data_IF_651274467982
#
_entry.id   IF_651274467982
#
_cell.length_a   1.000
_cell.length_b   1.000
_cell.length_c   1.000
_cell.angle_alpha   90.00
_cell.angle_beta   90.00
_cell.angle_gamma   90.00
#
_symmetry.space_group_name_H-M   'P 1'
#
loop_
_entity.id
_entity.type
_entity.pdbx_description
1 polymer ?
#
# COMPACT_ATOMS: atom_id res chain seq x y z
N UNK A 1 14.92 56.99 -5.04
CA UNK A 1 15.80 56.41 -5.80
C UNK A 1 15.89 55.24 -4.07
N UNK A 2 15.85 53.80 -4.51
CA UNK A 2 15.87 52.66 -3.73
C UNK A 2 17.29 52.19 -3.79
N UNK A 3 18.43 51.95 -2.59
CA UNK A 3 19.57 51.67 -2.70
C UNK A 3 19.46 50.02 -3.39
N UNK A 4 20.62 49.88 -5.00
CA UNK A 4 21.10 48.77 -5.49
C UNK A 4 21.27 47.59 -4.69
N UNK A 5 20.42 46.25 -4.40
CA UNK A 5 20.23 45.12 -3.66
C UNK A 5 21.59 44.51 -3.94
N UNK A 6 22.58 43.84 -2.27
CA UNK A 6 23.39 43.55 -2.85
C UNK A 6 23.39 41.77 -3.45
N UNK A 7 24.79 41.67 -4.31
CA UNK A 7 24.52 40.46 -5.01
C UNK A 7 24.51 39.27 -4.17
N UNK A 8 23.92 38.38 -4.35
CA UNK A 8 23.61 37.22 -3.92
C UNK A 8 25.13 36.19 -3.34
N UNK A 9 25.77 35.62 -2.36
CA UNK A 9 26.70 34.96 -2.55
C UNK A 9 27.66 34.25 -3.66
N UNK A 10 28.35 34.34 -4.03
CA UNK A 10 29.00 33.18 -4.93
C UNK A 10 28.63 31.69 -4.49
N UNK A 11 28.64 30.35 -4.85
CA UNK A 11 28.46 29.46 -4.81
C UNK A 11 29.39 29.04 -4.23
N UNK A 12 29.55 28.58 -2.96
CA UNK A 12 30.97 27.90 -2.97
C UNK A 12 31.05 26.50 -3.43
N UNK A 13 32.37 26.22 -4.09
CA UNK A 13 32.63 25.00 -4.63
C UNK A 13 32.64 23.74 -2.86
N UNK A 14 31.91 22.89 -2.82
CA UNK A 14 31.86 21.77 -2.09
C UNK A 14 33.27 21.21 -2.04
N UNK A 15 33.57 21.28 -0.09
CA UNK A 15 35.01 20.63 -0.12
C UNK A 15 35.51 19.03 -0.20
N UNK A 16 33.83 18.42 -0.32
CA UNK A 16 33.90 16.92 0.39
C UNK A 16 34.10 16.45 -1.06
N UNK A 17 34.93 15.23 -0.90
CA UNK A 17 34.70 13.93 -1.52
C UNK A 17 33.42 13.37 -2.91
N UNK A 18 33.50 13.30 -3.85
CA UNK A 18 32.78 13.27 -4.81
C UNK A 18 31.57 12.27 -4.29
N UNK A 19 32.05 10.80 -3.89
CA UNK A 19 30.92 9.86 -3.01
C UNK A 19 30.12 10.47 -1.97
N UNK A 20 31.17 11.16 -1.18
CA UNK A 20 30.32 12.14 -0.27
C UNK A 20 29.01 13.21 -0.48
N UNK A 21 29.71 14.02 -1.24
CA UNK A 21 28.64 14.87 -1.87
C UNK A 21 27.79 14.28 -2.61
N UNK A 22 27.91 13.47 -3.30
CA UNK A 22 26.24 12.44 -3.64
C UNK A 22 25.62 11.89 -2.90
N UNK A 23 26.10 11.07 -1.53
CA UNK A 23 25.33 10.90 -0.42
C UNK A 23 24.59 12.20 -0.01
N UNK A 24 25.40 13.10 0.67
CA UNK A 24 24.88 14.44 0.94
C UNK A 24 23.41 15.02 -0.07
N UNK A 25 23.76 14.91 -1.23
CA UNK A 25 22.59 15.11 -2.30
C UNK A 25 21.24 14.55 -2.24
N UNK A 26 21.32 13.30 -2.02
CA UNK A 26 20.41 12.41 -2.23
C UNK A 26 19.86 12.53 -0.82
N UNK A 27 20.88 12.52 0.43
CA UNK A 27 19.92 12.76 1.69
C UNK A 27 18.92 13.96 1.60
N UNK A 28 19.68 15.11 1.21
CA UNK A 28 18.97 16.45 0.86
C UNK A 28 17.42 16.56 0.12
N UNK A 29 17.48 15.64 -0.73
CA UNK A 29 16.82 15.42 -1.78
C UNK A 29 15.36 14.95 -1.04
N UNK A 30 15.69 13.71 -0.06
CA UNK A 30 14.66 12.78 0.57
C UNK A 30 14.46 13.93 1.36
N UNK A 31 14.70 14.66 2.32
CA UNK A 31 14.39 15.69 3.06
C UNK A 31 13.34 16.68 2.00
N UNK A 32 13.62 17.23 1.07
CA UNK A 32 13.24 17.86 0.37
C UNK A 32 11.24 17.24 0.00
N UNK A 33 11.97 15.52 -0.48
CA UNK A 33 10.67 14.84 -0.58
C UNK A 33 9.25 14.70 0.35
N UNK A 34 9.80 14.73 1.47
CA UNK A 34 9.61 14.67 3.08
C UNK A 34 8.37 15.79 2.99
N UNK A 35 9.44 16.90 3.15
CA UNK A 35 8.63 18.33 2.91
C UNK A 35 7.33 18.57 1.64
N UNK A 36 8.07 17.53 1.11
CA UNK A 36 6.91 18.10 -0.53
C UNK A 36 5.58 17.59 0.17
N UNK A 37 5.77 16.01 0.19
CA UNK A 37 4.77 15.40 0.65
C UNK A 37 3.98 16.07 1.64
N UNK A 38 4.33 16.37 3.09
CA UNK A 38 3.75 17.14 4.35
C UNK A 38 3.04 18.42 3.58
N UNK A 39 3.95 19.53 3.11
CA UNK A 39 3.13 20.67 2.52
C UNK A 39 1.81 20.56 0.95
N UNK A 40 2.20 19.51 0.80
CA UNK A 40 1.09 18.54 -0.20
C UNK A 40 -0.39 18.35 0.70
N UNK A 41 0.00 17.17 1.71
CA UNK A 41 -1.17 17.10 2.51
C UNK A 41 -1.32 18.50 2.86
N UNK A 42 -1.06 19.67 3.53
CA UNK A 42 -1.59 20.95 3.95
C UNK A 42 -2.45 21.69 2.95
N UNK A 43 -2.03 21.38 2.08
CA UNK A 43 -3.07 21.99 0.77
C UNK A 43 -3.96 21.45 0.38
N UNK A 44 -3.84 20.13 0.27
CA UNK A 44 -5.38 19.60 0.42
C UNK A 44 -6.25 20.14 1.53
N UNK A 45 -6.33 19.98 2.94
CA UNK A 45 -6.86 21.12 3.84
C UNK A 45 -7.40 22.17 3.51
N UNK A 46 -6.67 23.21 2.56
CA UNK A 46 -6.40 24.22 2.39
C UNK A 46 -7.16 24.51 0.96
N UNK A 47 -7.41 23.36 0.08
CA UNK A 47 -7.88 23.52 -1.27
C UNK A 47 -6.99 24.11 -2.02
N UNK A 48 -5.61 24.19 -1.92
CA UNK A 48 -4.57 24.36 -2.89
C UNK A 48 -3.96 23.00 -3.65
N UNK A 49 -3.19 23.12 -4.95
CA UNK A 49 -2.62 22.32 -5.91
C UNK A 49 -1.44 21.42 -5.20
N UNK A 50 -1.02 20.15 -5.48
CA UNK A 50 -0.84 19.43 -4.37
C UNK A 50 0.14 18.40 -5.84
N UNK A 51 1.31 18.43 -5.64
CA UNK A 51 2.44 17.39 -6.55
C UNK A 51 2.29 15.75 -6.61
N UNK A 52 2.31 14.64 -7.62
CA UNK A 52 2.27 13.55 -7.43
C UNK A 52 1.48 13.19 -8.14
N UNK A 53 1.36 11.92 -9.00
CA UNK A 53 0.04 11.53 -9.95
C UNK A 53 -1.26 12.21 -10.18
N UNK A 54 -1.93 12.42 -8.46
CA UNK A 54 -2.99 13.08 -8.57
C UNK A 54 -2.95 14.30 -8.78
N UNK A 55 -1.97 15.07 -8.24
CA UNK A 55 -1.60 16.64 -9.04
C UNK A 55 -1.93 16.79 -10.19
N UNK A 56 -1.49 16.07 -11.28
CA UNK A 56 -1.16 16.24 -12.82
C UNK A 56 -2.88 15.95 -12.91
N UNK A 57 -3.30 15.53 -12.18
CA UNK A 57 -4.93 15.13 -12.91
C UNK A 57 -6.08 16.61 -13.32
N UNK A 58 -5.43 16.96 -13.90
CA UNK A 58 -6.30 18.10 -14.88
C UNK A 58 -7.73 17.81 -14.99
N UNK A 59 -8.60 18.48 -14.15
CA UNK A 59 -9.85 18.43 -14.02
C UNK A 59 -10.41 18.76 -15.84
N UNK A 60 -9.30 19.71 -16.65
CA UNK A 60 -9.93 19.56 -18.18
C UNK A 60 -9.65 18.66 -18.88
N UNK A 61 -8.55 18.04 -18.70
CA UNK A 61 -7.98 17.00 -19.39
C UNK A 61 -9.09 15.68 -19.32
N UNK A 62 -9.21 15.54 -18.05
CA UNK A 62 -10.29 14.80 -17.71
C UNK A 62 -11.65 14.84 -17.86
N UNK A 63 -12.59 16.07 -18.11
CA UNK A 63 -13.47 16.09 -18.83
C UNK A 63 -13.33 16.07 -19.98
N UNK A 64 -12.48 16.47 -20.74
CA UNK A 64 -12.78 16.55 -21.93
C UNK A 64 -12.01 14.60 -22.65
N UNK A 65 -11.74 14.32 -21.90
CA UNK A 65 -12.26 12.38 -21.70
C UNK A 65 -13.79 11.85 -22.40
N UNK A 66 -14.67 12.85 -21.50
CA UNK A 66 -16.05 12.35 -22.08
C UNK A 66 -16.73 13.70 -23.02
N UNK A 67 -16.23 14.40 -23.23
CA UNK A 67 -16.31 15.30 -24.36
C UNK A 67 -16.94 16.54 -23.31
N UNK A 68 -16.81 16.54 -22.27
CA UNK A 68 -17.32 17.98 -21.50
C UNK A 68 -16.45 19.10 -21.70
N UNK A 69 -16.60 19.87 -20.79
CA UNK A 69 -15.54 21.21 -20.11
C UNK A 69 -15.47 20.92 -19.12
N UNK A 70 -13.88 21.13 -18.23
CA UNK A 70 -14.08 21.58 -17.14
C UNK A 70 -15.16 22.02 -16.06
N UNK A 71 -15.74 22.55 -16.51
CA UNK A 71 -17.09 23.31 -15.92
C UNK A 71 -17.86 22.43 -14.92
N UNK A 72 -17.44 21.18 -15.74
CA UNK A 72 -18.66 20.05 -14.51
C UNK A 72 -18.06 19.58 -13.91
N UNK A 73 -16.95 19.00 -14.14
CA UNK A 73 -16.06 19.03 -12.64
C UNK A 73 -16.10 20.13 -11.21
N UNK A 74 -16.32 21.05 -11.99
CA UNK A 74 -16.37 22.31 -11.06
C UNK A 74 -17.48 22.23 -10.18
N UNK A 75 -18.93 21.98 -11.16
CA UNK A 75 -19.69 21.99 -10.57
C UNK A 75 -20.03 20.75 -9.59
N UNK A 76 -19.35 19.61 -9.85
CA UNK A 76 -19.78 18.36 -8.83
C UNK A 76 -18.97 18.36 -7.93
N UNK A 77 -18.11 18.79 -8.03
CA UNK A 77 -17.19 19.06 -6.85
C UNK A 77 -16.61 20.32 -6.07
N UNK A 78 -16.69 21.15 -6.71
CA UNK A 78 -16.77 22.46 -6.13
C UNK A 78 -15.48 23.33 -6.73
N UNK A 79 -14.15 22.43 -6.52
CA UNK A 79 -13.01 22.98 -6.46
C UNK A 79 -12.50 21.58 -7.43
N UNK A 80 -10.85 21.80 -7.97
CA UNK A 80 -9.86 21.17 -8.74
C UNK A 80 -9.26 20.02 -7.78
N UNK A 81 -9.00 20.84 -5.85
CA UNK A 81 -8.64 20.07 -4.64
C UNK A 81 -9.56 19.08 -4.52
N UNK A 82 -10.80 19.54 -4.29
CA UNK A 82 -12.05 18.17 -3.57
C UNK A 82 -11.93 17.52 -5.20
N UNK A 83 -12.08 17.51 -6.27
CA UNK A 83 -11.93 16.28 -7.33
C UNK A 83 -10.72 15.75 -6.82
N UNK A 84 -9.60 16.33 -6.83
CA UNK A 84 -8.62 15.57 -6.46
C UNK A 84 -8.19 14.26 -5.19
N UNK A 85 -8.92 15.02 -4.26
CA UNK A 85 -9.60 14.37 -2.74
C UNK A 85 -10.25 13.25 -3.24
N UNK A 86 -11.18 13.24 -3.70
CA UNK A 86 -12.14 12.32 -3.74
C UNK A 86 -11.66 11.61 -4.88
N UNK A 87 -10.71 11.78 -5.85
CA UNK A 87 -10.08 10.18 -6.57
C UNK A 87 -9.00 9.73 -5.50
N UNK A 88 -8.56 10.47 -4.49
CA UNK A 88 -7.34 9.69 -4.05
C UNK A 88 -8.58 8.84 -3.22
N UNK A 89 -9.08 9.21 -2.38
CA UNK A 89 -10.28 8.57 -1.60
C UNK A 89 -10.91 7.44 -2.19
N UNK A 90 -10.74 7.68 -3.49
CA UNK A 90 -11.36 6.45 -4.61
C UNK A 90 -10.72 4.97 -4.69
N UNK A 91 -9.07 5.78 -4.95
CA UNK A 91 -7.94 4.72 -5.05
C UNK A 91 -7.70 4.26 -3.49
N UNK A 92 -7.73 4.62 -2.41
CA UNK A 92 -8.36 4.19 -1.28
C UNK A 92 -9.12 3.38 -0.63
N UNK A 93 -10.10 3.14 -1.21
CA UNK A 93 -11.56 2.99 -0.99
C UNK A 93 -12.11 2.01 -2.02
N UNK A 94 -11.19 1.48 -2.85
CA UNK A 94 -11.07 0.88 -4.50
C UNK A 94 -12.12 -0.72 -3.78
N UNK A 95 -12.56 -0.92 -3.02
CA UNK A 95 -12.45 -2.41 -2.83
C UNK A 95 -14.07 -3.05 -3.81
N UNK A 96 -14.73 -1.89 -4.25
CA UNK A 96 -15.95 -2.55 -5.67
C UNK A 96 -15.39 -2.66 -6.50
N UNK A 97 -14.31 -1.71 -7.00
CA UNK A 97 -13.20 -2.25 -7.89
C UNK A 97 -12.28 -3.38 -8.17
N UNK A 98 -12.14 -3.96 -6.86
CA UNK A 98 -11.71 -5.46 -7.18
C UNK A 98 -12.72 -6.47 -7.47
N UNK A 99 -13.00 -7.22 -7.71
CA UNK A 99 -14.09 -8.47 -7.72
C UNK A 99 -13.88 -9.06 -6.50
N UNK A 100 -14.46 -9.74 -6.29
CA UNK A 100 -14.67 -10.67 -4.74
C UNK A 100 -13.55 -11.59 -4.54
N UNK A 101 -12.77 -11.31 -4.14
CA UNK A 101 -11.65 -12.26 -3.62
C UNK A 101 -11.78 -13.72 -2.82
N UNK A 102 -11.77 -14.74 -3.92
CA UNK A 102 -12.10 -15.74 -3.63
C UNK A 102 -10.91 -16.12 -3.03
N UNK A 103 -10.66 -17.13 -1.73
CA UNK A 103 -9.71 -17.36 -0.37
C UNK A 103 -9.73 -18.83 -1.23
N UNK A 104 -8.69 -19.98 -0.63
CA UNK A 104 -8.79 -21.48 -0.74
C UNK A 104 -9.53 -21.32 0.53
N UNK A 105 -9.93 -22.45 -0.38
CA UNK A 105 -10.92 -23.24 1.18
C UNK A 105 -10.48 -24.66 2.02
N UNK A 106 -10.47 -24.49 3.33
CA UNK A 106 -9.88 -25.24 3.92
C UNK A 106 -9.84 -26.88 3.40
N UNK A 107 -11.05 -27.23 3.32
CA UNK A 107 -11.61 -28.35 2.77
C UNK A 107 -11.35 -28.96 1.19
N UNK A 108 -10.64 -27.97 0.63
CA UNK A 108 -9.94 -28.36 -0.84
C UNK A 108 -8.14 -28.77 -0.43
N UNK A 109 -7.86 -28.90 0.34
CA UNK A 109 -6.71 -29.09 1.03
C UNK A 109 -6.13 -30.40 2.29
N UNK A 110 -5.32 -31.33 2.16
CA UNK A 110 -5.29 -32.31 2.84
C UNK A 110 -4.33 -31.90 4.17
N UNK A 111 -3.91 -30.50 4.40
CA UNK A 111 -3.60 -30.54 5.72
C UNK A 111 -3.84 -28.77 5.93
N UNK A 112 -3.36 -28.49 7.11
CA UNK A 112 -3.31 -26.92 7.17
C UNK A 112 -1.69 -26.35 7.04
N UNK A 113 -1.14 -26.78 6.66
CA UNK A 113 0.14 -26.34 6.35
C UNK A 113 0.41 -26.38 4.31
N UNK A 114 -0.27 -27.40 3.76
CA UNK A 114 -0.97 -26.92 2.54
C UNK A 114 -1.83 -26.13 2.00
N UNK A 115 -2.94 -26.05 2.98
CA UNK A 115 -3.78 -24.51 2.72
C UNK A 115 -3.11 -23.27 3.41
N UNK A 116 -2.38 -23.14 3.90
CA UNK A 116 -1.26 -22.26 4.36
C UNK A 116 -1.03 -21.62 3.39
N UNK A 117 0.45 -22.71 3.00
CA UNK A 117 1.44 -22.54 1.51
C UNK A 117 0.41 -21.90 0.15
N UNK A 118 -0.65 -22.70 0.09
CA UNK A 118 -1.62 -21.86 -0.94
C UNK A 118 -2.16 -20.88 -1.15
N UNK A 119 -2.86 -20.69 0.72
CA UNK A 119 -3.34 -19.43 1.05
C UNK A 119 -2.50 -18.04 0.64
N UNK A 120 -0.91 -17.87 1.28
CA UNK A 120 -0.16 -17.11 1.02
C UNK A 120 0.52 -17.18 -0.68
N UNK A 121 0.19 -18.29 -1.17
CA UNK A 121 0.89 -18.26 -2.99
C UNK A 121 -0.03 -17.45 -3.42
N UNK A 122 -1.58 -17.34 -3.14
CA UNK A 122 -2.30 -16.69 -4.07
C UNK A 122 -2.38 -15.42 -3.51
N UNK A 123 -2.21 -14.96 -1.94
CA UNK A 123 -1.97 -13.89 -2.06
C UNK A 123 -0.39 -12.99 -2.77
N UNK A 124 0.42 -14.00 -2.96
CA UNK A 124 1.48 -13.81 -3.64
C UNK A 124 1.24 -12.96 -5.15
N UNK A 125 0.18 -13.98 -5.93
CA UNK A 125 0.12 -14.16 -7.33
C UNK A 125 -0.56 -12.50 -7.62
N UNK A 126 -1.76 -12.32 -6.41
CA UNK A 126 -2.69 -11.40 -6.85
C UNK A 126 -1.76 -9.94 -6.70
N UNK A 127 -0.67 -9.82 -5.81
CA UNK A 127 -0.27 -8.45 -5.40
C UNK A 127 0.59 -8.01 -6.55
N UNK A 128 1.09 -6.97 -6.59
CA UNK A 128 1.82 -6.60 -7.84
C UNK A 128 3.38 -7.35 -8.08
N UNK A 129 4.14 -7.22 -8.82
CA UNK A 129 4.91 -7.83 -9.59
C UNK A 129 5.65 -7.41 -10.18
N UNK A 130 7.54 -7.36 -9.79
CA UNK A 130 8.24 -6.33 -11.10
C UNK A 130 8.10 -6.72 -12.18
N UNK A 131 7.86 -5.87 -12.86
CA UNK A 131 7.45 -6.30 -14.68
C UNK A 131 6.19 -6.74 -14.84
N UNK A 132 5.14 -6.42 -14.42
CA UNK A 132 3.93 -6.88 -14.62
C UNK A 132 3.35 -5.67 -15.66
N UNK A 133 2.59 -5.72 -16.03
CA UNK A 133 1.82 -5.04 -17.19
C UNK A 133 0.97 -4.56 -16.24
N UNK A 134 0.56 -3.27 -16.45
CA UNK A 134 -0.67 -2.53 -15.59
C UNK A 134 -2.10 -3.08 -15.97
N UNK A 135 -2.27 -4.01 -17.04
CA UNK A 135 -3.51 -4.74 -16.91
C UNK A 135 -3.87 -5.26 -15.83
N UNK A 136 -3.20 -5.60 -15.10
CA UNK A 136 -3.66 -6.00 -14.24
C UNK A 136 -5.03 -5.03 -13.22
N UNK A 137 -5.65 -5.06 -13.02
CA UNK A 137 -6.70 -3.87 -12.67
C UNK A 137 -6.27 -3.84 -10.57
N UNK A 138 -5.21 -4.72 -9.78
CA UNK A 138 -5.85 -4.96 -8.68
C UNK A 138 -3.85 -4.51 -8.19
N UNK A 139 -3.02 -4.41 -9.32
CA UNK A 139 -1.64 -4.35 -9.17
C UNK A 139 -1.64 -2.43 -9.51
N UNK A 140 -2.47 -2.01 -10.36
CA UNK A 140 -2.65 -0.39 -10.89
C UNK A 140 -3.43 0.40 -9.88
N UNK A 141 -4.17 -0.09 -9.21
CA UNK A 141 -4.84 0.32 -7.96
C UNK A 141 -4.13 0.57 -6.66
N UNK A 142 -3.25 -0.77 -6.34
CA UNK A 142 -2.10 -0.87 -5.23
C UNK A 142 -1.05 0.04 -5.64
N UNK A 143 -1.09 1.00 -7.11
CA UNK A 143 0.32 1.83 -7.47
C UNK A 143 -0.64 3.00 -6.59
N UNK A 144 -1.80 2.92 -7.08
CA UNK A 144 -2.53 4.59 -7.02
C UNK A 144 -2.68 5.05 -5.48
N UNK A 145 -2.22 3.53 -4.77
CA UNK A 145 -3.05 3.67 -3.36
C UNK A 145 -1.81 3.87 -2.17
N UNK A 146 -0.72 3.25 -2.99
CA UNK A 146 0.71 3.48 -2.60
C UNK A 146 1.03 5.15 -2.74
N UNK A 147 0.45 5.47 -3.63
CA UNK A 147 0.91 6.90 -3.83
C UNK A 147 -0.04 7.69 -2.78
N UNK A 148 -0.81 7.79 -2.60
CA UNK A 148 -1.61 8.41 -1.41
C UNK A 148 -1.85 8.09 0.08
N UNK A 149 -1.08 7.07 0.48
CA UNK A 149 -0.82 6.70 1.82
C UNK A 149 -0.40 7.52 2.29
N UNK A 150 0.96 7.97 2.04
CA UNK A 150 1.83 8.88 2.74
C UNK A 150 1.30 9.86 3.16
N UNK A 151 0.16 10.59 2.44
CA UNK A 151 -1.23 11.81 3.14
C UNK A 151 -2.01 11.25 3.93
N UNK A 152 -2.16 10.01 4.35
CA UNK A 152 -2.94 10.26 5.29
C UNK A 152 -2.38 9.99 6.84
N UNK A 153 -0.70 10.59 6.95
CA UNK A 153 0.03 10.85 8.53
C UNK A 153 -0.88 12.43 8.62
N UNK A 154 -1.35 12.79 7.79
CA UNK A 154 -1.27 14.31 7.82
C UNK A 154 -2.63 14.59 7.33
N UNK A 155 -3.70 13.76 6.95
CA UNK A 155 -5.10 14.18 6.60
C UNK A 155 -6.04 13.06 7.26
N UNK A 156 -7.14 13.12 7.86
CA UNK A 156 -8.19 12.58 8.24
C UNK A 156 -8.94 12.27 6.64
N UNK A 157 -9.27 13.20 5.90
CA UNK A 157 -10.23 12.92 4.42
C UNK A 157 -9.68 11.79 3.93
N UNK A 158 -7.83 11.94 3.54
CA UNK A 158 -7.85 10.60 3.01
C UNK A 158 -7.69 8.96 4.17
N UNK A 159 -7.05 9.30 5.37
CA UNK A 159 -7.06 8.39 6.20
C UNK A 159 -8.00 7.61 6.50
N UNK A 160 -9.18 8.17 6.47
CA UNK A 160 -10.48 7.32 6.71
C UNK A 160 -11.08 6.72 5.45
N UNK A 161 -11.16 6.75 4.49
CA UNK A 161 -11.47 5.42 3.46
C UNK A 161 -10.20 4.61 3.19
N UNK A 162 -9.26 4.62 3.50
CA UNK A 162 -7.83 3.63 3.45
C UNK A 162 -8.26 2.57 4.94
N UNK A 163 -8.65 3.43 6.08
CA UNK A 163 -8.55 2.72 6.89
C UNK A 163 -9.78 1.76 6.96
N UNK A 164 -10.74 2.36 6.46
CA UNK A 164 -11.95 1.28 6.18
C UNK A 164 -12.04 0.70 5.48
N UNK A 165 -11.50 0.76 4.46
CA UNK A 165 -10.85 -0.93 3.47
C UNK A 165 -10.42 -1.49 4.15
N UNK A 166 -9.46 -1.14 5.01
CA UNK A 166 -7.83 -2.27 5.68
C UNK A 166 -9.18 -2.76 6.59
N UNK A 167 -9.60 -2.15 7.32
CA UNK A 167 -10.88 -2.94 8.48
C UNK A 167 -11.36 -3.88 7.84
N UNK A 168 -12.53 -3.42 6.69
CA UNK A 168 -13.02 -4.70 5.57
C UNK A 168 -12.13 -5.58 4.95
N UNK A 169 -11.08 -5.86 4.46
CA UNK A 169 -10.41 -6.88 4.11
C UNK A 169 -9.98 -7.50 5.39
N UNK A 170 -9.32 -6.96 6.46
CA UNK A 170 -9.13 -7.53 7.75
C UNK A 170 -9.69 -8.36 8.72
N UNK A 171 -11.22 -8.08 8.39
CA UNK A 171 -12.45 -8.99 8.84
C UNK A 171 -13.18 -9.97 7.94
N UNK A 172 -12.70 -9.94 6.81
CA UNK A 172 -12.44 -11.08 5.86
C UNK A 172 -11.53 -12.28 5.94
N UNK A 173 -10.41 -11.82 6.78
CA UNK A 173 -9.11 -12.55 7.07
C UNK A 173 -9.69 -13.48 8.15
N UNK A 174 -10.24 -12.66 9.03
CA UNK A 174 -10.89 -13.43 10.33
C UNK A 174 -11.64 -14.62 10.28
N UNK A 175 -12.86 -14.05 8.88
CA UNK A 175 -13.54 -15.41 8.82
C UNK A 175 -12.81 -16.61 8.18
N UNK A 176 -12.01 -16.42 7.32
CA UNK A 176 -11.17 -17.24 6.37
C UNK A 176 -10.37 -18.57 7.30
N UNK A 177 -9.74 -17.11 8.68
CA UNK A 177 -9.01 -18.09 9.89
C UNK A 177 -9.71 -18.95 10.38
N UNK A 178 -10.50 -18.38 10.78
CA UNK A 178 -12.27 -19.36 11.74
C UNK A 178 -12.44 -20.68 10.83
N UNK A 179 -13.02 -20.58 9.91
CA UNK A 179 -12.89 -21.52 8.80
C UNK A 179 -11.83 -22.41 8.83
N UNK A 180 -10.44 -22.24 8.85
CA UNK A 180 -9.25 -22.96 8.59
C UNK A 180 -8.59 -23.86 10.13
N UNK A 181 -9.12 -22.38 10.89
CA UNK A 181 -9.18 -23.55 12.33
C UNK A 181 -9.98 -24.30 12.81
N UNK A 182 -11.12 -24.39 12.80
CA UNK A 182 -12.07 -25.40 12.77
C UNK A 182 -11.61 -26.55 11.91
N UNK A 183 -11.48 -26.41 10.38
CA UNK A 183 -11.43 -27.82 9.69
C UNK A 183 -10.19 -28.30 10.50
N UNK A 184 -9.37 -27.87 10.61
CA UNK A 184 -8.02 -28.46 10.60
C UNK A 184 -7.88 -28.70 12.39
N UNK A 185 -8.51 -28.96 13.32
CA UNK A 185 -8.70 -29.15 14.42
C UNK A 185 -7.51 -27.94 15.42
N UNK A 186 -7.41 -27.27 14.65
CA UNK A 186 -6.72 -26.09 15.12
C UNK A 186 -7.03 -25.07 16.52
N UNK A 187 -6.13 -24.43 17.77
CA UNK A 187 -6.79 -23.27 18.02
C UNK A 187 -5.84 -22.27 17.48
N UNK A 188 -5.79 -21.43 18.44
CA UNK A 188 -4.89 -20.01 18.63
C UNK A 188 -4.04 -20.39 19.95
N UNK A 189 -2.75 -19.75 20.00
CA UNK A 189 -1.97 -19.70 21.49
C UNK A 189 -2.63 -19.13 22.39
N UNK A 190 -2.22 -19.05 23.74
CA UNK A 190 -2.67 -18.34 24.53
C UNK A 190 -1.73 -16.79 24.59
N UNK A 191 -2.92 -15.60 24.26
CA UNK A 191 -2.05 -14.53 23.91
C UNK A 191 -2.57 -13.90 22.74
N UNK A 192 -3.00 -14.73 21.64
CA UNK A 192 -3.20 -14.35 20.25
C UNK A 192 -4.37 -14.30 20.17
N UNK A 193 -5.23 -13.70 19.33
CA UNK A 193 -6.99 -13.15 19.03
C UNK A 193 -6.52 -13.55 16.96
N UNK A 194 -8.08 -14.30 16.57
CA UNK A 194 -7.95 -13.63 15.06
C UNK A 194 -7.68 -12.51 14.22
N UNK A 195 -8.03 -11.50 15.59
CA UNK A 195 -7.63 -9.89 14.85
C UNK A 195 -6.53 -9.68 15.02
N UNK A 196 -5.18 -10.15 16.08
CA UNK A 196 -4.12 -10.43 15.69
C UNK A 196 -3.62 -11.23 14.42
N UNK A 197 -3.91 -12.01 14.31
CA UNK A 197 -3.21 -12.94 12.85
C UNK A 197 -3.75 -12.51 11.85
N UNK A 198 -4.95 -11.70 11.31
CA UNK A 198 -5.24 -10.79 10.46
C UNK A 198 -4.75 -9.59 10.27
N UNK A 199 -4.46 -8.90 11.29
CA UNK A 199 -3.54 -7.75 11.35
C UNK A 199 -2.07 -8.09 10.90
N UNK A 200 -1.39 -8.88 11.36
CA UNK A 200 0.03 -9.92 11.40
C UNK A 200 0.31 -10.36 9.69
N UNK A 201 -0.96 -10.97 9.37
CA UNK A 201 -1.06 -11.55 7.90
C UNK A 201 -1.13 -10.32 6.79
N UNK A 202 -2.06 -9.40 7.44
CA UNK A 202 -2.24 -8.33 6.35
C UNK A 202 -0.53 -7.54 6.18
N UNK A 203 0.22 -6.83 7.23
CA UNK A 203 1.39 -6.60 7.01
C UNK A 203 2.18 -7.13 6.35
N UNK A 204 2.05 -8.71 6.90
CA UNK A 204 3.51 -9.29 6.21
C UNK A 204 3.45 -10.02 4.45
N UNK A 205 1.67 -9.37 3.91
CA UNK A 205 1.62 -9.90 2.77
C UNK A 205 1.64 -8.11 1.93
N UNK A 206 1.11 -7.03 2.17
CA UNK A 206 1.71 -5.60 2.32
C UNK A 206 3.36 -5.60 1.94
N UNK A 207 4.03 -6.05 3.13
CA UNK A 207 5.01 -5.64 3.06
C UNK A 207 5.90 -6.40 2.11
N UNK A 208 5.47 -7.95 1.46
CA UNK A 208 6.05 -8.36 0.95
C UNK A 208 6.01 -7.48 -0.44
N UNK A 209 4.16 -7.81 -0.82
CA UNK A 209 4.34 -6.37 -2.06
C UNK A 209 4.83 -5.72 -2.17
N UNK A 210 5.61 -4.76 -1.17
CA UNK A 210 6.26 -3.87 -1.82
C UNK A 210 7.80 -4.05 -1.93
N UNK A 211 8.48 -5.61 -1.78
CA UNK A 211 9.78 -6.22 -2.21
C UNK A 211 9.39 -6.24 -3.62
N UNK A 212 7.95 -7.38 -3.79
CA UNK A 212 7.78 -7.86 -5.13
C UNK A 212 7.70 -7.05 -6.46
N UNK A 213 7.63 -5.49 -5.84
CA UNK A 213 7.52 -4.27 -6.81
C UNK A 213 9.13 -4.54 -7.21
N UNK A 214 10.13 -4.42 -6.18
CA UNK A 214 11.19 -4.18 -6.84
C UNK A 214 12.19 -5.73 -7.48
N UNK A 215 12.00 -6.81 -7.38
CA UNK A 215 11.97 -8.03 -7.89
C UNK A 215 11.18 -9.01 -7.99
N UNK A 216 11.15 -9.70 -9.37
CA UNK A 216 10.64 -11.12 -9.42
C UNK A 216 11.10 -12.29 -8.31
N UNK A 217 12.27 -12.56 -7.75
CA UNK A 217 12.93 -13.36 -7.19
C UNK A 217 13.13 -12.81 -5.73
N UNK A 218 13.30 -13.75 -4.55
CA UNK A 218 13.79 -13.81 -3.21
C UNK A 218 14.75 -13.03 -3.18
N UNK A 219 14.22 -11.94 -2.15
CA UNK A 219 15.77 -10.87 -1.49
C UNK A 219 16.95 -11.50 -1.04
N UNK A 220 17.15 -12.41 -0.67
CA UNK A 220 18.30 -13.31 -0.10
C UNK A 220 18.68 -14.54 -0.69
N UNK A 221 17.55 -15.23 -1.55
CA UNK A 221 18.06 -16.60 -1.84
C UNK A 221 17.48 -16.68 -3.35
N UNK A 222 18.82 -15.80 -4.63
CA UNK A 222 17.95 -15.18 -5.84
C UNK A 222 17.60 -16.26 -6.69
N UNK A 223 17.77 -17.58 -6.45
CA UNK A 223 17.51 -18.72 -6.84
C UNK A 223 15.85 -19.35 -7.09
N UNK A 224 15.66 -18.19 -6.30
CA UNK A 224 13.51 -18.58 -5.71
C UNK A 224 12.92 -17.92 -5.86
N UNK A 225 11.79 -18.31 -6.49
CA UNK A 225 10.92 -16.79 -6.67
C UNK A 225 10.50 -15.90 -5.53
N UNK A 226 10.05 -14.70 -5.54
CA UNK A 226 9.67 -14.07 -4.72
C UNK A 226 8.67 -14.53 -3.83
N UNK A 227 7.68 -15.47 -4.45
CA UNK A 227 6.03 -15.94 -3.64
C UNK A 227 6.63 -16.75 -2.20
N UNK A 228 7.95 -17.55 -2.81
CA UNK A 228 8.49 -18.60 -1.69
C UNK A 228 8.64 -17.64 -0.37
N UNK A 229 8.95 -16.45 -0.28
CA UNK A 229 9.58 -15.27 1.12
C UNK A 229 8.17 -15.36 2.08
N UNK A 230 6.84 -15.24 0.84
CA UNK A 230 5.57 -14.80 1.55
C UNK A 230 5.20 -16.28 2.10
N UNK A 231 5.04 -17.21 1.26
CA UNK A 231 4.45 -18.45 1.72
C UNK A 231 5.94 -19.04 2.72
N UNK A 232 6.73 -19.11 2.85
CA UNK A 232 7.67 -19.61 4.24
C UNK A 232 7.04 -18.78 5.40
N UNK A 233 7.48 -17.69 5.00
CA UNK A 233 6.74 -16.21 6.39
C UNK A 233 5.46 -16.45 6.71
N UNK A 234 4.45 -16.53 5.84
CA UNK A 234 3.22 -16.79 5.83
C UNK A 234 2.78 -18.44 7.36
N UNK A 235 3.83 -19.37 6.64
CA UNK A 235 3.62 -20.35 7.16
C UNK A 235 4.31 -20.29 8.98
N UNK A 236 5.42 -19.35 9.22
CA UNK A 236 6.18 -18.99 10.10
C UNK A 236 5.48 -18.27 11.18
N UNK A 237 4.38 -17.61 10.64
CA UNK A 237 3.22 -16.97 10.99
C UNK A 237 2.17 -17.81 11.77
N UNK A 238 1.55 -18.41 10.58
CA UNK A 238 0.75 -20.05 11.08
C UNK A 238 1.15 -20.59 12.44
N UNK A 239 2.11 -21.27 12.08
CA UNK A 239 2.58 -21.96 13.05
C UNK A 239 3.08 -21.29 14.79
N UNK A 240 3.21 -20.22 14.70
CA UNK A 240 3.67 -19.63 15.70
C UNK A 240 2.19 -18.85 16.24
N UNK A 241 1.26 -18.69 15.58
CA UNK A 241 -0.18 -18.46 16.08
C UNK A 241 -1.06 -19.66 16.41
N UNK A 242 -1.01 -20.73 15.77
CA UNK A 242 -1.51 -21.81 16.24
C UNK A 242 -0.78 -23.14 16.95
N UNK A 243 -1.36 -24.32 17.00
CA UNK A 243 -1.62 -25.20 17.86
C UNK A 243 -2.88 -26.36 17.93
N UNK A 244 -2.73 -27.54 17.86
CA UNK A 244 -3.50 -28.48 17.60
C UNK A 244 -4.33 -28.54 19.19
N UNK A 245 -5.42 -28.76 18.86
CA UNK A 245 -6.62 -28.44 19.98
C UNK A 245 -6.22 -29.75 21.09
N UNK A 246 -6.06 -30.93 20.26
CA UNK A 246 -5.64 -31.93 21.50
C UNK A 246 -4.79 -31.95 22.78
N UNK A 247 -3.87 -30.63 22.26
CA UNK A 247 -2.84 -30.18 23.21
C UNK A 247 -3.25 -29.49 23.95
N UNK A 248 -4.51 -28.85 24.45
CA UNK A 248 -5.04 -27.88 25.19
C UNK A 248 -5.91 -28.20 26.81
N UNK A 249 -5.94 -29.39 26.83
CA UNK A 249 -6.40 -30.35 28.05
C UNK A 249 -5.18 -31.31 28.62
N UNK A 250 -3.86 -30.77 28.02
CA UNK A 250 -3.01 -31.09 29.09
C UNK A 250 -1.83 -30.26 29.63
#
# INVERSE_FOLDING_TARGET
MPPMGQPAPRPTRSRLPRDEARQRYVEIGVQVALERIRADAESLRTGSVVIGPFANLDANAVAARDGKTRGVIANLFGSQSAFQAATMALALGAQELIEEIEHPRPADYPDADAWVDAFFGEQSARGPSHGSEPRDYYTSLWTLWLSAVPYAVWSDEVAEPGLAETRDWMSGMVAVFAEALDHFDLILRPGTSLDDLAVATAGLVEGLWLTQCQTARHPIEPTEPIATALRRSGRMLWNGATRPRAEAGS
#
